data_IF_265833439029
#
_entry.id   IF_265833439029
#
_cell.length_a   1.000
_cell.length_b   1.000
_cell.length_c   1.000
_cell.angle_alpha   90.00
_cell.angle_beta   90.00
_cell.angle_gamma   90.00
#
_symmetry.space_group_name_H-M   'P 1'
#
loop_
_entity.id
_entity.type
_entity.pdbx_description
1 polymer ?
#
# COMPACT_ATOMS: atom_id res chain seq x y z
N UNK A 1 -11.17 -1.29 10.60
CA UNK A 1 -12.04 -0.35 11.51
C UNK A 1 -11.34 -0.81 12.87
N UNK A 2 -11.02 -0.26 12.97
CA UNK A 2 -9.83 -0.25 14.65
C UNK A 2 -9.52 1.10 14.63
N UNK A 3 -10.38 2.05 14.85
CA UNK A 3 -10.21 3.70 15.97
C UNK A 3 -9.81 3.27 16.77
N UNK A 4 -8.83 3.44 17.91
CA UNK A 4 -7.94 4.03 18.83
C UNK A 4 -8.81 4.99 19.16
N UNK A 5 -9.94 4.71 20.08
CA UNK A 5 -10.75 6.06 20.21
C UNK A 5 -9.37 6.90 21.52
N UNK A 6 -8.71 7.41 21.03
CA UNK A 6 -8.27 8.72 21.71
C UNK A 6 -8.99 9.55 22.26
N UNK A 7 -9.20 9.13 23.19
CA UNK A 7 -9.83 10.45 24.21
C UNK A 7 -9.34 11.64 23.80
N UNK A 8 -10.43 12.60 23.17
CA UNK A 8 -9.76 13.89 23.12
C UNK A 8 -9.11 14.98 24.13
N UNK A 9 -9.82 14.18 25.68
CA UNK A 9 -8.75 14.99 26.59
C UNK A 9 -7.72 14.07 27.00
N UNK A 10 -6.89 13.52 26.46
CA UNK A 10 -5.92 12.68 26.19
C UNK A 10 -4.54 12.93 25.13
N UNK A 11 -5.26 13.67 24.17
CA UNK A 11 -4.41 14.05 23.15
C UNK A 11 -3.16 14.47 23.38
N UNK A 12 -3.34 15.42 24.17
CA UNK A 12 -2.16 16.20 24.59
C UNK A 12 -0.87 15.27 25.45
N UNK A 13 -1.52 14.74 25.91
CA UNK A 13 -0.28 13.41 26.74
C UNK A 13 0.31 12.77 25.54
N UNK A 14 -0.83 12.01 24.70
CA UNK A 14 0.09 11.32 23.75
C UNK A 14 0.82 12.12 22.26
N UNK A 15 0.81 13.35 22.34
CA UNK A 15 1.57 14.37 21.37
C UNK A 15 2.35 15.32 22.34
N UNK A 16 2.21 15.10 23.91
CA UNK A 16 3.82 15.59 24.74
C UNK A 16 4.18 14.60 24.55
N UNK A 17 4.12 13.61 25.03
CA UNK A 17 4.97 11.93 25.44
C UNK A 17 6.65 11.67 24.54
N UNK A 18 6.63 12.36 23.38
CA UNK A 18 7.95 11.99 22.74
C UNK A 18 8.58 12.73 23.16
N UNK A 19 8.15 14.36 23.28
CA UNK A 19 9.09 15.50 23.64
C UNK A 19 9.41 15.53 25.34
N UNK A 20 8.09 15.22 25.82
CA UNK A 20 8.98 15.17 27.66
C UNK A 20 9.30 13.72 27.43
N UNK A 21 9.50 13.25 27.41
CA UNK A 21 10.51 11.61 26.93
C UNK A 21 11.88 12.30 26.74
N UNK A 22 12.25 12.81 26.02
CA UNK A 22 13.57 13.30 25.35
C UNK A 22 13.71 14.11 26.38
N UNK A 23 12.94 15.06 27.11
CA UNK A 23 13.72 16.15 27.96
C UNK A 23 13.98 15.11 29.36
N UNK A 24 13.01 14.62 29.57
CA UNK A 24 13.48 13.60 31.05
C UNK A 24 14.52 13.06 30.82
N UNK A 25 14.68 12.09 29.74
CA UNK A 25 16.15 11.28 29.63
C UNK A 25 17.48 12.19 29.22
N UNK A 26 16.95 13.61 29.16
CA UNK A 26 18.51 14.27 28.82
C UNK A 26 18.24 14.80 30.20
N UNK A 27 17.49 15.34 31.08
CA UNK A 27 18.32 15.53 32.00
C UNK A 27 18.43 14.43 32.98
N UNK A 28 17.73 13.06 32.90
CA UNK A 28 18.47 11.64 33.63
C UNK A 28 19.89 11.34 33.04
N UNK A 29 19.88 11.45 32.35
CA UNK A 29 20.89 11.27 31.29
C UNK A 29 22.32 12.55 31.69
N UNK A 30 22.25 13.49 32.05
CA UNK A 30 22.86 14.77 32.37
C UNK A 30 23.26 14.32 33.64
N UNK A 31 22.14 14.26 34.97
CA UNK A 31 22.85 13.59 36.12
C UNK A 31 23.03 12.55 36.63
N UNK A 32 22.68 11.41 35.30
CA UNK A 32 23.66 9.95 35.86
C UNK A 32 25.21 10.33 35.36
N UNK A 33 25.56 11.06 34.22
CA UNK A 33 27.10 10.89 33.33
C UNK A 33 28.18 11.47 34.72
N UNK A 34 27.42 12.24 36.14
CA UNK A 34 28.59 12.26 36.95
C UNK A 34 28.69 11.23 37.94
N UNK A 35 27.80 9.82 37.38
CA UNK A 35 27.70 8.72 38.62
C UNK A 35 28.18 7.13 37.59
N UNK A 36 28.43 7.72 35.86
CA UNK A 36 28.31 6.27 35.36
C UNK A 36 28.83 7.04 33.78
N UNK A 37 30.10 6.41 32.84
CA UNK A 37 30.31 6.74 31.81
C UNK A 37 29.73 5.77 30.44
N UNK A 38 28.72 4.90 30.86
CA UNK A 38 27.96 3.87 30.22
C UNK A 38 27.12 3.99 29.44
N UNK A 39 26.12 5.53 29.37
CA UNK A 39 25.18 5.84 28.26
C UNK A 39 25.82 6.04 26.69
N UNK A 40 25.41 5.67 25.90
CA UNK A 40 25.54 6.38 24.59
C UNK A 40 24.70 7.26 24.18
N UNK A 41 25.19 8.52 24.43
CA UNK A 41 24.65 9.44 23.64
C UNK A 41 24.61 9.76 22.06
N UNK A 42 23.84 10.89 21.47
CA UNK A 42 24.58 11.29 20.19
C UNK A 42 25.33 12.08 19.89
N UNK A 43 25.86 12.71 20.93
CA UNK A 43 27.35 13.33 20.64
C UNK A 43 27.43 14.57 19.68
N UNK A 44 28.40 14.81 19.27
CA UNK A 44 28.67 16.32 18.64
C UNK A 44 27.59 16.77 17.48
N UNK A 45 26.43 17.42 17.34
CA UNK A 45 25.81 18.02 15.95
C UNK A 45 26.24 19.31 15.40
N UNK A 46 26.89 19.41 14.39
CA UNK A 46 26.85 20.65 13.58
C UNK A 46 25.69 21.16 13.72
N UNK A 47 26.19 22.63 14.30
CA UNK A 47 25.00 23.50 14.34
C UNK A 47 24.26 24.30 13.23
N UNK A 48 23.45 24.45 12.85
CA UNK A 48 22.89 25.47 11.75
C UNK A 48 22.28 25.09 10.18
N UNK A 49 22.43 25.37 9.49
CA UNK A 49 21.58 24.86 7.96
C UNK A 49 22.94 24.37 7.29
N UNK A 50 22.74 23.31 6.04
CA UNK A 50 23.83 22.99 5.63
C UNK A 50 24.12 23.66 4.22
N UNK A 51 25.47 24.13 4.33
CA UNK A 51 25.63 24.97 2.79
C UNK A 51 24.91 24.36 2.04
N UNK A 52 25.04 25.46 0.68
CA UNK A 52 24.59 25.07 -0.44
C UNK A 52 25.51 23.90 -1.47
N UNK A 53 24.75 22.94 -1.86
CA UNK A 53 25.42 21.56 -1.98
C UNK A 53 25.22 21.47 -3.52
N UNK A 54 25.09 22.81 -4.33
CA UNK A 54 24.69 22.63 -5.98
C UNK A 54 26.43 22.28 -6.51
N UNK A 55 27.02 23.34 -5.89
CA UNK A 55 28.29 22.85 -6.81
C UNK A 55 28.99 21.21 -6.49
N UNK A 56 28.58 20.18 -5.74
CA UNK A 56 29.06 19.20 -5.38
C UNK A 56 28.10 18.19 -5.98
N UNK A 57 27.40 18.52 -6.98
CA UNK A 57 26.68 18.06 -8.27
C UNK A 57 27.56 17.11 -9.39
N UNK A 58 28.09 16.05 -9.16
CA UNK A 58 28.73 15.59 -10.15
C UNK A 58 28.13 14.37 -10.75
N UNK A 59 27.72 14.17 -12.19
CA UNK A 59 27.20 13.69 -12.82
C UNK A 59 27.82 12.77 -13.38
N UNK A 60 29.50 13.11 -13.40
CA UNK A 60 30.50 11.88 -14.38
C UNK A 60 31.42 11.62 -12.90
N UNK A 61 31.05 10.66 -13.10
CA UNK A 61 32.27 9.75 -12.24
C UNK A 61 31.83 7.85 -12.42
N UNK A 62 32.80 7.38 -11.98
CA UNK A 62 32.89 5.85 -11.61
C UNK A 62 31.30 5.25 -10.75
N UNK A 63 31.03 6.29 -9.78
CA UNK A 63 29.89 5.77 -9.12
C UNK A 63 28.60 6.49 -9.54
N UNK A 64 28.61 7.15 -10.97
CA UNK A 64 27.18 7.77 -11.21
C UNK A 64 26.24 6.73 -11.89
N UNK A 65 26.86 5.00 -12.13
CA UNK A 65 25.51 4.77 -12.43
C UNK A 65 25.34 3.57 -11.09
N UNK A 66 26.14 3.66 -10.28
CA UNK A 66 25.47 3.09 -8.71
C UNK A 66 24.81 4.02 -8.45
N UNK A 67 25.17 5.34 -8.23
CA UNK A 67 24.27 6.64 -8.04
C UNK A 67 22.76 6.95 -9.12
N UNK A 68 22.43 6.64 -10.20
CA UNK A 68 21.36 6.17 -10.95
C UNK A 68 20.58 5.21 -10.49
N UNK A 69 21.29 4.02 -10.09
CA UNK A 69 20.66 2.75 -9.98
C UNK A 69 19.96 3.06 -8.63
N UNK A 70 20.64 3.28 -7.38
CA UNK A 70 20.10 3.66 -6.23
C UNK A 70 19.26 4.93 -6.20
N UNK A 71 19.25 5.64 -6.92
CA UNK A 71 18.00 6.45 -6.78
C UNK A 71 17.06 6.89 -7.83
N UNK A 72 17.24 5.81 -8.83
CA UNK A 72 15.67 4.99 -9.29
C UNK A 72 15.14 4.17 -8.25
N UNK A 73 15.63 3.46 -7.40
CA UNK A 73 15.06 2.53 -6.63
C UNK A 73 14.30 3.12 -5.09
N UNK A 74 15.45 4.24 -4.69
CA UNK A 74 14.90 4.96 -3.92
C UNK A 74 13.68 5.91 -3.57
N UNK A 75 13.97 6.93 -5.33
CA UNK A 75 12.86 7.51 -5.67
C UNK A 75 11.71 6.57 -5.73
N UNK A 76 11.56 5.64 -6.08
CA UNK A 76 10.53 4.56 -6.02
C UNK A 76 9.89 4.32 -5.47
N UNK A 77 10.79 3.92 -4.00
CA UNK A 77 9.83 4.12 -2.67
C UNK A 77 9.87 4.89 -2.28
N UNK A 78 10.05 6.32 -2.14
CA UNK A 78 9.73 7.32 -1.64
C UNK A 78 8.64 7.90 -1.94
N UNK A 79 8.65 7.73 -3.88
CA UNK A 79 6.77 8.01 -4.33
C UNK A 79 5.83 7.17 -3.81
N UNK A 80 6.00 5.48 -3.83
CA UNK A 80 5.06 4.93 -3.22
C UNK A 80 4.71 4.71 -1.80
N UNK A 81 5.64 5.14 -0.95
CA UNK A 81 5.22 5.86 0.51
C UNK A 81 4.73 6.99 0.54
N UNK A 82 4.84 7.78 -0.33
CA UNK A 82 4.05 9.26 -0.27
C UNK A 82 2.96 8.93 -0.83
N UNK A 83 2.36 8.32 -1.53
CA UNK A 83 1.32 8.03 -2.28
C UNK A 83 -0.07 6.54 -1.36
N UNK A 84 1.22 6.04 -1.19
CA UNK A 84 0.01 5.30 0.49
C UNK A 84 -0.34 6.01 1.61
N UNK A 85 0.52 6.74 1.97
CA UNK A 85 0.35 7.50 3.24
C UNK A 85 -0.59 8.82 2.95
N UNK A 86 -0.69 9.13 1.51
CA UNK A 86 -1.35 10.16 1.00
C UNK A 86 -2.80 9.53 0.62
N UNK A 87 -3.51 8.64 0.12
CA UNK A 87 -4.16 8.17 -0.13
C UNK A 87 -5.21 7.56 1.35
N UNK A 88 -4.16 6.64 2.20
CA UNK A 88 -5.04 6.58 3.38
C UNK A 88 -5.59 7.73 4.46
N UNK A 89 -5.33 8.88 4.62
CA UNK A 89 -5.30 9.93 4.72
C UNK A 89 -6.76 10.70 3.97
N UNK A 90 -6.46 10.76 2.47
CA UNK A 90 -7.77 10.94 1.93
C UNK A 90 -9.13 10.26 1.73
N UNK A 91 -8.86 8.90 2.42
CA UNK A 91 -9.82 7.62 2.23
C UNK A 91 -10.63 8.43 3.83
N UNK A 92 -9.76 8.47 4.71
CA UNK A 92 -10.45 9.19 6.21
C UNK A 92 -11.03 10.37 5.85
N UNK A 93 -10.84 11.58 5.08
CA UNK A 93 -11.62 12.08 4.62
C UNK A 93 -12.50 12.43 3.40
N UNK A 94 -12.68 11.32 2.71
CA UNK A 94 -13.64 11.81 1.30
C UNK A 94 -13.04 12.48 0.74
N UNK A 95 -11.89 12.86 -0.09
CA UNK A 95 -11.22 13.35 -0.71
C UNK A 95 -10.33 12.65 -1.61
N UNK A 96 -10.08 13.05 -2.84
CA UNK A 96 -9.39 12.21 -4.14
C UNK A 96 -8.52 12.74 -4.01
N UNK A 97 -7.09 12.04 -4.25
CA UNK A 97 -5.63 12.42 -4.06
C UNK A 97 -5.43 12.58 -5.98
N UNK A 98 -4.76 13.26 -6.63
CA UNK A 98 -4.32 13.08 -8.19
C UNK A 98 -2.81 12.83 -7.72
N UNK A 99 -2.36 10.89 -8.31
CA UNK A 99 -1.57 10.80 -8.59
C UNK A 99 -0.03 11.40 -9.07
N UNK A 100 -0.42 11.87 -10.16
CA UNK A 100 0.43 12.79 -10.88
C UNK A 100 0.76 14.34 -9.95
N UNK A 101 -0.12 14.91 -9.53
CA UNK A 101 0.58 15.69 -9.08
C UNK A 101 1.12 15.29 -7.76
N UNK A 102 0.69 14.64 -6.91
CA UNK A 102 1.84 13.69 -6.23
C UNK A 102 3.43 13.89 -6.41
N UNK A 103 3.23 12.80 -7.55
CA UNK A 103 4.29 12.69 -8.33
C UNK A 103 5.25 13.61 -8.47
N UNK A 104 4.86 14.79 -8.99
CA UNK A 104 5.03 16.29 -9.21
C UNK A 104 6.00 16.73 -7.76
N UNK A 105 4.93 16.57 -7.07
CA UNK A 105 5.90 17.52 -5.81
C UNK A 105 6.47 16.88 -5.04
N UNK A 106 6.38 15.57 -4.91
CA UNK A 106 7.89 14.75 -4.68
C UNK A 106 8.76 14.82 -5.31
N UNK A 107 8.90 15.17 -6.47
CA UNK A 107 10.20 15.03 -7.77
C UNK A 107 10.76 16.00 -7.11
N UNK A 108 9.56 17.35 -7.33
CA UNK A 108 10.16 18.56 -6.98
C UNK A 108 10.85 19.13 -5.49
N UNK A 109 10.39 18.59 -4.66
CA UNK A 109 10.42 18.63 -3.61
C UNK A 109 12.28 17.89 -2.98
N UNK A 110 12.56 16.81 -3.64
CA UNK A 110 13.57 16.00 -3.78
C UNK A 110 14.41 16.72 -4.87
N UNK A 111 14.63 17.50 -5.79
CA UNK A 111 15.07 18.24 -6.41
C UNK A 111 15.56 19.22 -5.68
N UNK A 112 14.76 20.36 -5.07
CA UNK A 112 14.72 21.09 -4.05
C UNK A 112 16.24 20.64 -3.04
N UNK A 113 15.52 19.51 -2.50
CA UNK A 113 16.64 19.27 -1.14
C UNK A 113 17.84 18.60 -1.65
N UNK A 114 17.81 18.05 -2.76
CA UNK A 114 19.28 18.01 -3.04
C UNK A 114 20.59 18.92 -3.22
N UNK A 115 19.78 20.39 -3.74
CA UNK A 115 20.37 21.24 -3.56
C UNK A 115 21.00 21.85 -2.57
N UNK A 116 21.11 21.25 -1.05
CA UNK A 116 20.95 21.95 0.19
C UNK A 116 21.21 20.34 1.18
N UNK A 117 21.88 19.06 0.42
CA UNK A 117 22.34 17.88 1.05
C UNK A 117 21.58 17.62 2.01
N UNK A 118 20.19 17.49 1.14
CA UNK A 118 19.19 17.27 2.14
C UNK A 118 19.00 15.71 1.40
N UNK A 119 18.82 14.07 2.49
CA UNK A 119 18.20 12.49 1.70
C UNK A 119 17.06 13.38 1.42
N UNK A 120 16.84 11.51 0.85
CA UNK A 120 15.84 11.56 0.14
C UNK A 120 14.38 11.50 0.97
N UNK A 121 13.72 12.52 0.31
CA UNK A 121 12.19 13.03 1.11
C UNK A 121 11.32 12.53 1.15
N UNK A 122 10.43 11.12 2.35
CA UNK A 122 9.06 10.69 1.41
C UNK A 122 7.95 11.11 2.28
N UNK A 123 6.53 10.30 2.38
CA UNK A 123 5.73 10.22 3.19
C UNK A 123 5.93 9.86 4.47
N UNK A 124 6.33 10.67 5.42
CA UNK A 124 5.82 10.34 6.83
C UNK A 124 4.80 10.13 7.48
N UNK A 125 4.43 8.93 7.48
CA UNK A 125 2.72 8.73 8.06
C UNK A 125 2.67 8.99 9.84
N UNK A 126 3.76 8.92 10.12
CA UNK A 126 3.75 9.52 11.67
C UNK A 126 3.50 10.81 11.72
N UNK A 127 4.33 11.52 11.03
CA UNK A 127 4.23 12.75 11.18
C UNK A 127 2.72 13.23 10.69
N UNK A 128 2.33 12.83 9.76
CA UNK A 128 0.94 13.09 8.95
C UNK A 128 0.00 12.43 9.91
N UNK A 129 0.11 11.48 10.75
CA UNK A 129 -0.70 10.96 11.00
C UNK A 129 -1.14 11.75 12.74
N UNK A 130 -0.12 12.48 13.19
CA UNK A 130 -0.06 13.49 14.36
C UNK A 130 -0.66 14.73 14.11
N UNK A 131 -0.40 15.39 12.68
CA UNK A 131 -0.82 16.35 12.33
C UNK A 131 -2.40 16.11 11.93
N UNK A 132 -2.78 15.32 11.28
CA UNK A 132 -4.34 14.88 11.03
C UNK A 132 -4.74 14.46 12.47
N UNK A 133 -4.62 14.26 13.52
CA UNK A 133 -5.28 14.04 15.41
C UNK A 133 -5.38 15.48 15.27
N UNK A 134 -4.30 16.18 15.51
CA UNK A 134 -4.32 17.83 15.91
C UNK A 134 -5.58 18.73 15.17
N UNK A 135 -6.25 17.69 14.36
CA UNK A 135 -7.16 18.70 13.37
C UNK A 135 -6.92 20.01 12.48
N UNK A 136 -5.61 19.46 12.14
CA UNK A 136 -5.32 20.46 10.77
C UNK A 136 -6.20 20.45 9.54
N UNK A 137 -6.03 21.55 9.03
CA UNK A 137 -6.57 21.77 7.56
C UNK A 137 -6.38 22.08 6.56
N UNK A 138 -5.37 22.95 7.05
CA UNK A 138 -4.47 23.68 5.87
C UNK A 138 -3.32 23.30 5.62
N UNK A 139 -2.50 23.70 4.43
CA UNK A 139 -0.76 23.47 4.39
C UNK A 139 -0.18 24.33 5.01
N UNK A 140 -0.34 25.48 5.81
CA UNK A 140 0.02 26.43 6.84
C UNK A 140 0.68 25.31 7.97
N UNK A 141 -0.11 24.40 8.31
CA UNK A 141 0.96 23.56 9.09
C UNK A 141 1.82 23.30 9.12
N UNK A 142 2.42 22.80 7.82
CA UNK A 142 3.76 22.15 7.38
C UNK A 142 4.45 23.45 7.38
N UNK A 143 3.98 25.01 7.16
CA UNK A 143 4.83 25.37 7.01
C UNK A 143 5.64 26.03 8.61
N UNK A 144 4.78 25.68 9.51
CA UNK A 144 4.99 26.27 10.45
C UNK A 144 5.50 25.19 11.42
N UNK A 145 5.26 23.91 10.90
CA UNK A 145 6.24 22.47 11.34
C UNK A 145 7.94 22.98 10.39
N UNK A 146 7.81 23.27 9.24
CA UNK A 146 9.21 23.99 8.95
C UNK A 146 9.84 24.72 9.85
N UNK A 147 9.13 25.68 9.93
CA UNK A 147 9.51 26.91 10.96
C UNK A 147 10.52 26.45 12.02
N UNK A 148 9.88 25.81 13.03
CA UNK A 148 10.12 25.03 14.17
C UNK A 148 11.31 24.50 13.88
N UNK A 149 10.91 23.31 13.31
CA UNK A 149 12.66 22.21 12.86
C UNK A 149 14.00 23.08 12.17
N UNK A 150 13.82 24.52 11.58
CA UNK A 150 14.87 25.30 10.99
C UNK A 150 15.14 26.04 12.65
N UNK A 151 14.24 26.66 13.26
CA UNK A 151 14.51 26.88 14.98
C UNK A 151 15.00 26.22 15.75
N UNK A 152 15.00 24.77 15.92
CA UNK A 152 15.32 23.64 16.59
C UNK A 152 16.47 23.23 16.40
N UNK A 153 17.22 23.80 14.45
CA UNK A 153 18.48 23.26 14.00
C UNK A 153 19.45 24.63 14.41
N UNK A 154 19.26 25.66 14.63
CA UNK A 154 19.57 27.01 14.80
C UNK A 154 20.30 26.92 16.59
N UNK A 155 19.08 27.08 17.23
CA UNK A 155 18.87 26.97 18.77
C UNK A 155 19.30 25.68 19.68
N UNK A 156 18.45 24.90 19.51
CA UNK A 156 18.60 23.57 20.39
C UNK A 156 19.38 22.48 19.75
N UNK A 157 20.07 22.63 19.08
CA UNK A 157 21.11 21.48 18.53
C UNK A 157 21.85 20.93 19.58
N UNK A 158 22.95 21.83 20.26
CA UNK A 158 23.50 21.96 21.41
C UNK A 158 23.02 21.13 22.62
N UNK A 159 21.72 21.26 22.77
CA UNK A 159 20.64 20.41 23.40
C UNK A 159 20.55 19.01 23.05
N UNK A 160 20.70 18.47 22.31
CA UNK A 160 20.63 17.04 22.05
C UNK A 160 21.62 16.43 21.87
N UNK A 161 22.92 16.89 21.99
CA UNK A 161 24.03 15.99 22.32
C UNK A 161 23.93 15.20 23.52
N UNK A 162 23.49 15.77 24.51
CA UNK A 162 22.83 14.64 26.16
C UNK A 162 21.74 13.91 25.81
N UNK A 163 21.39 13.46 24.79
CA UNK A 163 20.42 13.15 24.48
C UNK A 163 20.51 11.58 23.95
N UNK A 164 20.36 10.25 25.39
CA UNK A 164 21.16 8.68 25.07
C UNK A 164 20.26 8.53 23.76
N UNK A 165 21.13 7.81 23.13
CA UNK A 165 20.32 6.87 21.99
C UNK A 165 19.21 6.05 22.46
N UNK A 166 18.98 5.19 23.84
CA UNK A 166 17.53 4.30 24.78
C UNK A 166 16.69 5.00 24.49
N UNK A 167 16.42 6.44 24.90
CA UNK A 167 15.33 7.30 24.26
C UNK A 167 14.54 7.19 23.21
N UNK A 168 15.45 7.60 21.92
CA UNK A 168 15.35 7.81 20.66
C UNK A 168 15.18 6.17 20.36
N UNK A 169 15.69 4.65 20.27
CA UNK A 169 14.97 3.42 20.14
C UNK A 169 13.98 3.66 20.65
N UNK A 170 13.75 3.73 21.87
CA UNK A 170 11.98 3.88 22.58
C UNK A 170 11.30 4.28 21.64
N UNK A 171 11.31 5.67 21.14
CA UNK A 171 10.51 6.25 20.36
C UNK A 171 9.92 5.62 19.27
N UNK A 172 11.07 5.09 18.52
CA UNK A 172 11.05 4.46 16.98
C UNK A 172 10.27 3.44 17.93
N UNK A 173 10.54 2.09 18.41
CA UNK A 173 9.28 0.92 18.86
C UNK A 173 8.49 1.13 19.17
N UNK A 174 8.11 2.40 19.57
CA UNK A 174 6.67 2.97 20.04
C UNK A 174 5.67 3.18 19.01
N UNK A 175 6.47 4.18 18.26
CA UNK A 175 5.88 4.48 16.63
C UNK A 175 5.65 3.46 15.59
N UNK A 176 6.56 2.38 16.18
CA UNK A 176 6.43 1.23 14.70
C UNK A 176 4.95 -0.22 15.32
N UNK A 177 4.95 -0.08 16.37
CA UNK A 177 3.74 -0.66 16.92
C UNK A 177 2.77 -0.47 16.58
N UNK A 178 2.19 0.79 16.42
CA UNK A 178 1.19 1.65 16.11
C UNK A 178 0.85 1.71 14.82
N UNK A 179 1.55 0.60 14.06
CA UNK A 179 1.52 0.71 12.76
C UNK A 179 1.28 -0.51 11.93
N UNK A 180 1.71 -1.89 12.75
CA UNK A 180 1.11 -3.03 13.04
C UNK A 180 -0.19 -3.58 13.03
N UNK A 181 -0.81 -3.78 12.39
CA UNK A 181 -2.28 -4.15 11.52
C UNK A 181 -2.48 -5.89 11.76
N UNK A 182 -2.74 -6.61 12.53
CA UNK A 182 -2.72 -7.98 12.68
C UNK A 182 -4.35 -8.24 12.17
N UNK A 183 -5.01 -7.60 12.54
CA UNK A 183 -6.43 -7.77 12.34
C UNK A 183 -6.95 -7.56 10.85
N UNK A 184 -6.17 -6.69 10.30
CA UNK A 184 -6.00 -6.36 8.78
C UNK A 184 -5.76 -7.33 8.08
N UNK A 185 -4.21 -8.23 8.59
CA UNK A 185 -3.94 -9.45 8.21
C UNK A 185 -4.81 -10.75 7.97
N UNK A 186 -5.05 -10.98 9.21
CA UNK A 186 -6.40 -12.13 9.62
C UNK A 186 -7.39 -11.79 8.75
N UNK A 187 -7.76 -10.76 8.03
CA UNK A 187 -8.82 -10.61 7.62
C UNK A 187 -8.76 -10.93 6.18
N UNK A 188 -7.30 -10.38 5.61
CA UNK A 188 -7.16 -10.86 3.93
C UNK A 188 -7.16 -12.24 4.26
N UNK A 189 -6.45 -13.11 5.33
CA UNK A 189 -6.54 -14.60 5.26
C UNK A 189 -8.13 -15.17 4.67
N UNK A 190 -8.94 -14.58 5.58
CA UNK A 190 -10.37 -15.13 6.02
C UNK A 190 -10.89 -14.91 4.34
N UNK A 191 -10.53 -13.82 3.34
CA UNK A 191 -11.30 -13.67 2.24
C UNK A 191 -10.64 -13.54 1.13
N UNK A 192 -8.90 -13.68 1.06
CA UNK A 192 -8.22 -14.24 -0.29
C UNK A 192 -7.03 -14.75 0.11
N UNK A 193 -6.98 -15.51 0.01
CA UNK A 193 -5.95 -16.21 0.04
C UNK A 193 -4.51 -15.61 -0.53
N UNK A 194 -4.72 -15.32 -1.97
CA UNK A 194 -3.68 -14.69 -2.47
C UNK A 194 -3.32 -13.77 -1.99
N UNK A 195 -4.05 -12.50 -1.72
CA UNK A 195 -3.37 -11.49 -1.35
C UNK A 195 -2.96 -11.56 0.11
N UNK A 196 -3.45 -12.43 1.11
CA UNK A 196 -2.61 -12.66 2.28
C UNK A 196 -1.13 -13.60 2.06
N UNK A 197 -1.38 -14.28 0.40
CA UNK A 197 0.72 -14.67 0.14
C UNK A 197 1.56 -13.62 -0.24
N UNK A 198 0.42 -12.65 -0.84
CA UNK A 198 1.43 -11.41 -1.66
C UNK A 198 1.73 -10.61 0.06
N UNK A 199 0.61 -9.98 0.69
CA UNK A 199 1.17 -9.64 1.63
C UNK A 199 2.41 -9.66 2.63
N UNK A 200 2.43 -11.27 2.87
CA UNK A 200 3.46 -12.10 3.68
C UNK A 200 4.86 -12.30 3.01
N UNK A 201 4.70 -12.17 1.68
CA UNK A 201 6.02 -12.15 1.18
C UNK A 201 6.62 -10.95 0.69
N UNK A 202 6.07 -9.89 1.14
CA UNK A 202 6.20 -8.82 1.10
C UNK A 202 6.76 -8.68 2.62
N UNK A 203 6.43 -8.98 3.76
CA UNK A 203 6.79 -8.50 5.35
C UNK A 203 8.17 -9.58 5.48
N UNK A 204 8.10 -10.71 4.84
CA UNK A 204 8.91 -12.24 4.74
C UNK A 204 10.33 -11.40 3.86
N UNK A 205 9.96 -10.77 2.72
CA UNK A 205 10.78 -10.70 1.82
C UNK A 205 11.44 -9.41 2.26
N UNK A 206 11.15 -8.46 2.55
CA UNK A 206 11.54 -6.96 3.24
C UNK A 206 12.51 -7.35 4.52
N UNK A 207 11.91 -8.33 5.52
CA UNK A 207 12.59 -9.12 7.10
C UNK A 207 14.56 -9.54 6.37
N UNK A 208 13.97 -10.79 5.36
CA UNK A 208 14.75 -11.18 5.60
C UNK A 208 16.00 -11.10 3.76
N UNK A 209 15.41 -10.33 3.24
CA UNK A 209 16.50 -9.88 2.16
C UNK A 209 16.93 -8.58 2.13
N UNK A 210 15.57 -7.79 1.67
CA UNK A 210 16.16 -6.27 1.90
C UNK A 210 14.41 -5.54 1.29
N UNK A 211 14.36 -4.53 1.77
CA UNK A 211 12.90 -3.34 0.69
C UNK A 211 12.85 -3.66 -0.53
N UNK A 212 13.55 -3.55 -1.67
CA UNK A 212 13.43 -3.28 -2.65
C UNK A 212 13.04 -4.68 -3.40
N UNK A 213 13.40 -5.62 -2.81
CA UNK A 213 13.72 -7.13 -3.03
C UNK A 213 12.13 -7.54 -2.40
N UNK A 214 11.97 -7.58 -1.35
CA UNK A 214 10.75 -7.86 -0.93
C UNK A 214 9.54 -7.35 -1.82
N UNK A 215 9.47 -6.17 -1.79
CA UNK A 215 8.39 -5.15 -2.82
C UNK A 215 8.40 -6.09 -4.36
N UNK A 216 8.99 -6.14 -4.72
CA UNK A 216 8.95 -6.88 -6.42
C UNK A 216 8.59 -8.14 -6.43
N UNK A 217 8.77 -9.25 -5.27
CA UNK A 217 8.26 -10.32 -5.32
C UNK A 217 6.73 -9.73 -4.97
N UNK A 218 6.09 -9.09 -4.02
CA UNK A 218 5.21 -8.71 -3.41
C UNK A 218 4.04 -8.55 -4.75
N UNK A 219 4.67 -7.31 -5.48
CA UNK A 219 4.41 -6.80 -6.75
C UNK A 219 4.39 -8.19 -7.81
N UNK A 220 5.06 -9.04 -7.62
CA UNK A 220 5.32 -10.35 -8.68
C UNK A 220 4.06 -11.02 -8.41
N UNK A 221 3.22 -11.46 -7.17
CA UNK A 221 2.03 -12.44 -7.15
C UNK A 221 1.45 -11.34 -7.18
N UNK A 222 1.18 -9.99 -6.90
CA UNK A 222 0.00 -9.40 -7.02
C UNK A 222 -0.45 -9.14 -8.50
N UNK A 223 0.61 -8.95 -9.45
CA UNK A 223 0.60 -9.36 -10.56
C UNK A 223 -0.08 -10.66 -11.38
N UNK A 224 0.48 -11.70 -11.14
CA UNK A 224 0.39 -13.15 -11.26
C UNK A 224 -1.16 -13.72 -11.06
N UNK A 225 -1.89 -13.08 -9.51
CA UNK A 225 -2.84 -12.83 -9.15
C UNK A 225 -3.72 -12.34 -10.20
N UNK A 226 -3.78 -11.34 -10.63
CA UNK A 226 -4.79 -10.73 -11.90
C UNK A 226 -4.58 -11.38 -13.26
N UNK A 227 -3.40 -12.06 -13.52
CA UNK A 227 -3.16 -12.59 -14.39
C UNK A 227 -4.17 -14.19 -14.88
N UNK A 228 -3.81 -14.73 -13.78
CA UNK A 228 -4.75 -15.70 -13.34
C UNK A 228 -6.44 -15.67 -12.89
N UNK A 229 -6.86 -14.26 -12.99
CA UNK A 229 -8.02 -14.13 -12.67
C UNK A 229 -8.65 -13.43 -14.35
N UNK A 230 -7.83 -13.10 -15.34
CA UNK A 230 -7.97 -12.77 -16.31
C UNK A 230 -7.89 -13.90 -17.26
N UNK A 231 -7.28 -15.21 -17.03
CA UNK A 231 -6.84 -16.08 -17.92
C UNK A 231 -8.32 -17.15 -17.44
N UNK A 232 -8.65 -17.08 -16.69
CA UNK A 232 -10.09 -18.22 -16.05
C UNK A 232 -11.01 -17.33 -16.00
N UNK A 233 -11.99 -16.78 -16.62
CA UNK A 233 -12.68 -16.25 -16.64
C UNK A 233 -14.46 -17.33 -15.87
N UNK A 234 -14.77 -17.03 -15.54
CA UNK A 234 -16.07 -17.63 -15.18
C UNK A 234 -17.02 -17.83 -16.71
N UNK A 235 -17.77 -18.72 -16.19
CA UNK A 235 -18.54 -18.90 -17.57
C UNK A 235 -19.74 -19.63 -16.80
N UNK A 236 -20.57 -19.57 -17.23
CA UNK A 236 -21.89 -20.46 -16.63
C UNK A 236 -23.07 -20.67 -17.68
N UNK A 237 -23.64 -21.51 -16.99
CA UNK A 237 -24.82 -21.99 -18.18
C UNK A 237 -26.20 -21.40 -17.85
N UNK A 238 -26.70 -20.37 -18.73
CA UNK A 238 -28.02 -19.95 -18.46
C UNK A 238 -28.95 -20.77 -18.40
N UNK A 239 -30.15 -19.89 -17.64
CA UNK A 239 -31.68 -20.82 -17.63
C UNK A 239 -32.46 -20.03 -17.83
N UNK A 240 -33.95 -20.07 -18.28
CA UNK A 240 -35.25 -19.12 -18.00
C UNK A 240 -35.66 -19.43 -16.79
N UNK A 241 -36.18 -18.05 -16.47
CA UNK A 241 -37.34 -18.31 -14.95
C UNK A 241 -38.80 -18.45 -15.43
N UNK A 242 -39.35 -19.56 -15.46
CA UNK A 242 -40.48 -19.49 -16.02
C UNK A 242 -41.11 -18.12 -15.22
N UNK A 243 -42.24 -18.13 -16.03
CA UNK A 243 -43.17 -16.45 -16.18
C UNK A 243 -42.43 -14.96 -16.31
N UNK A 244 -40.83 -15.45 -16.31
CA UNK A 244 -39.93 -14.00 -16.81
C UNK A 244 -39.24 -14.44 -17.74
N UNK A 245 -39.09 -13.28 -18.60
CA UNK A 245 -37.62 -13.14 -19.84
C UNK A 245 -36.49 -12.68 -19.49
N UNK A 246 -36.25 -13.45 -18.06
CA UNK A 246 -34.64 -13.20 -17.37
C UNK A 246 -33.92 -14.41 -17.50
N UNK A 247 -33.29 -14.57 -17.98
CA UNK A 247 -31.67 -15.36 -17.74
C UNK A 247 -30.75 -15.50 -16.93
N UNK A 248 -30.71 -16.69 -16.33
CA UNK A 248 -29.98 -16.85 -14.81
C UNK A 248 -29.06 -18.23 -14.83
N UNK A 249 -28.23 -17.76 -14.03
CA UNK A 249 -27.16 -18.93 -13.74
C UNK A 249 -27.86 -20.20 -12.95
N UNK A 250 -27.97 -21.34 -13.77
CA UNK A 250 -28.79 -22.31 -13.20
C UNK A 250 -27.73 -22.88 -11.99
N UNK A 251 -26.37 -22.47 -11.84
CA UNK A 251 -26.06 -23.32 -10.61
C UNK A 251 -26.43 -22.01 -9.03
N UNK A 252 -26.86 -21.09 -9.80
CA UNK A 252 -27.32 -19.92 -8.58
C UNK A 252 -28.75 -20.35 -8.49
N UNK A 253 -29.62 -20.31 -9.15
CA UNK A 253 -31.14 -20.12 -9.42
C UNK A 253 -31.42 -21.70 -9.83
N UNK A 254 -32.15 -22.24 -8.49
CA UNK A 254 -33.01 -23.62 -8.55
C UNK A 254 -34.37 -23.52 -9.50
N UNK A 255 -34.66 -21.88 -9.59
CA UNK A 255 -36.00 -22.14 -10.41
C UNK A 255 -35.70 -21.88 -11.50
N UNK A 256 -34.05 -21.52 -12.34
CA UNK A 256 -33.88 -21.41 -13.45
C UNK A 256 -34.11 -22.79 -14.12
N UNK A 257 -35.06 -22.80 -15.43
CA UNK A 257 -35.25 -24.03 -16.32
C UNK A 257 -34.25 -23.97 -16.97
N UNK A 258 -33.33 -24.80 -17.67
CA UNK A 258 -32.72 -24.77 -19.44
C UNK A 258 -34.36 -25.03 -20.55
N UNK A 259 -34.04 -24.49 -21.28
CA UNK A 259 -34.69 -25.09 -22.88
C UNK A 259 -34.15 -25.73 -23.68
N UNK A 260 -35.32 -26.64 -24.14
CA UNK A 260 -34.80 -27.47 -24.63
C UNK A 260 -33.91 -27.72 -26.16
N UNK A 261 -33.31 -28.22 -26.30
CA UNK A 261 -32.48 -28.23 -27.32
C UNK A 261 -31.54 -26.91 -28.13
N UNK A 262 -31.50 -26.14 -27.05
CA UNK A 262 -31.06 -24.71 -26.92
C UNK A 262 -29.67 -24.78 -26.19
N UNK A 263 -28.60 -24.25 -25.78
CA UNK A 263 -27.35 -23.99 -25.02
C UNK A 263 -26.91 -23.00 -24.80
N UNK A 264 -27.35 -21.79 -23.65
CA UNK A 264 -27.14 -20.46 -23.45
C UNK A 264 -26.03 -20.39 -22.45
N UNK A 265 -24.74 -20.10 -23.10
CA UNK A 265 -23.51 -19.60 -22.05
C UNK A 265 -23.71 -18.18 -22.07
N UNK A 266 -23.43 -17.65 -20.98
CA UNK A 266 -23.12 -16.44 -20.23
C UNK A 266 -21.35 -16.29 -20.47
N UNK A 267 -20.64 -15.25 -21.13
CA UNK A 267 -19.32 -15.14 -20.91
C UNK A 267 -19.05 -13.72 -19.50
N UNK A 268 -18.97 -13.73 -18.67
CA UNK A 268 -18.63 -12.75 -17.83
C UNK A 268 -17.37 -12.03 -17.74
N UNK A 269 -16.53 -11.93 -19.01
CA UNK A 269 -15.18 -11.47 -19.31
C UNK A 269 -15.22 -11.23 -20.77
N UNK A 270 -14.63 -9.73 -20.81
CA UNK A 270 -13.55 -9.52 -22.38
C UNK A 270 -12.77 -10.73 -23.02
N UNK A 271 -12.78 -10.92 -24.06
CA UNK A 271 -11.83 -12.28 -24.81
C UNK A 271 -11.18 -11.33 -24.87
N UNK A 272 -9.55 -12.27 -24.45
CA UNK A 272 -8.09 -11.37 -24.80
C UNK A 272 -7.24 -12.73 -25.40
N UNK A 273 -6.43 -12.55 -25.59
CA UNK A 273 -5.12 -13.35 -26.84
C UNK A 273 -4.78 -14.64 -25.22
N UNK A 274 -4.76 -14.33 -23.83
CA UNK A 274 -4.55 -14.83 -23.10
C UNK A 274 -5.32 -16.04 -22.42
N UNK A 275 -6.95 -15.69 -22.83
CA UNK A 275 -7.94 -16.67 -22.58
C UNK A 275 -8.63 -17.13 -23.65
N UNK A 276 -8.42 -16.89 -24.95
CA UNK A 276 -9.23 -17.30 -25.93
C UNK A 276 -8.66 -18.86 -26.01
N UNK A 277 -7.72 -19.16 -25.71
CA UNK A 277 -7.91 -20.85 -25.95
C UNK A 277 -8.99 -21.68 -24.63
N UNK A 278 -8.32 -20.80 -23.81
CA UNK A 278 -9.04 -21.81 -22.10
C UNK A 278 -10.21 -21.28 -22.45
N UNK A 279 -10.90 -20.35 -22.83
CA UNK A 279 -12.69 -20.34 -23.75
C UNK A 279 -13.14 -20.99 -24.54
N UNK A 280 -12.45 -21.53 -25.64
CA UNK A 280 -12.60 -22.36 -26.44
C UNK A 280 -12.85 -23.55 -25.90
N UNK A 281 -11.55 -24.43 -25.52
CA UNK A 281 -11.97 -25.45 -24.52
C UNK A 281 -12.83 -25.88 -23.59
N UNK A 282 -13.04 -24.94 -23.16
CA UNK A 282 -14.67 -24.61 -21.89
C UNK A 282 -15.54 -24.76 -22.47
N UNK A 283 -16.07 -24.14 -23.07
CA UNK A 283 -17.15 -24.07 -24.51
C UNK A 283 -17.47 -25.34 -24.80
N UNK A 284 -16.31 -25.87 -25.51
CA UNK A 284 -16.04 -27.03 -26.60
C UNK A 284 -16.51 -28.35 -25.30
N UNK A 285 -16.05 -28.25 -23.98
CA UNK A 285 -16.80 -29.31 -23.20
C UNK A 285 -17.89 -29.30 -22.73
N UNK A 286 -18.35 -27.83 -22.45
CA UNK A 286 -19.50 -27.91 -22.21
C UNK A 286 -20.46 -28.24 -23.21
N UNK A 287 -20.47 -28.18 -24.17
CA UNK A 287 -21.03 -28.58 -25.21
C UNK A 287 -21.21 -30.11 -25.35
N UNK A 288 -20.12 -30.94 -25.34
CA UNK A 288 -19.60 -32.51 -25.27
C UNK A 288 -20.61 -32.62 -23.98
N UNK A 289 -20.60 -32.35 -22.94
CA UNK A 289 -21.13 -32.57 -22.12
C UNK A 289 -22.53 -32.22 -22.05
N UNK A 290 -22.92 -31.54 -22.34
CA UNK A 290 -24.69 -31.43 -22.83
C UNK A 290 -25.13 -32.17 -23.79
N UNK A 291 -24.17 -32.66 -24.64
CA UNK A 291 -24.88 -33.57 -25.70
C UNK A 291 -24.69 -34.66 -25.26
N UNK A 292 -24.13 -35.32 -24.30
CA UNK A 292 -24.03 -36.53 -23.95
C UNK A 292 -25.45 -36.61 -23.00
N UNK A 293 -25.41 -35.61 -22.00
CA UNK A 293 -26.87 -35.65 -21.27
C UNK A 293 -28.40 -35.57 -21.75
N UNK A 294 -27.99 -35.09 -23.08
CA UNK A 294 -29.54 -35.20 -24.05
C UNK A 294 -29.52 -36.78 -24.59
N UNK A 295 -28.39 -36.87 -24.50
CA UNK A 295 -28.50 -38.54 -25.09
C UNK A 295 -28.83 -39.61 -24.10
N UNK A 296 -28.65 -39.15 -23.05
CA UNK A 296 -29.16 -39.66 -21.63
C UNK A 296 -30.68 -39.58 -21.38
N UNK A 297 -31.48 -38.78 -21.58
CA UNK A 297 -32.47 -38.21 -21.55
C UNK A 297 -33.43 -38.35 -22.92
N UNK A 298 -32.89 -38.53 -23.96
CA UNK A 298 -33.87 -39.13 -24.59
C UNK A 298 -34.45 -37.58 -25.80
N UNK A 299 -33.81 -36.59 -25.38
CA UNK A 299 -34.04 -35.12 -25.64
C UNK A 299 -33.73 -35.10 -26.70
N UNK A 300 -34.68 -34.00 -27.50
CA UNK A 300 -34.49 -33.69 -29.19
C UNK A 300 -33.17 -33.11 -28.92
N UNK A 301 -32.00 -33.11 -29.97
CA UNK A 301 -30.61 -33.22 -30.06
C UNK A 301 -30.60 -31.33 -30.07
N UNK A 302 -29.38 -31.21 -29.79
CA UNK A 302 -28.77 -29.62 -29.85
C UNK A 302 -29.23 -28.92 -31.06
N UNK A 303 -29.54 -27.71 -31.00
CA UNK A 303 -29.93 -27.42 -32.29
C UNK A 303 -29.29 -26.10 -32.54
N UNK A 304 -29.14 -25.22 -31.37
CA UNK A 304 -28.32 -23.86 -31.37
C UNK A 304 -27.54 -23.64 -30.19
N UNK A 305 -26.26 -22.91 -29.97
CA UNK A 305 -25.52 -22.28 -28.85
C UNK A 305 -25.96 -20.70 -28.87
N UNK A 306 -26.15 -20.42 -28.02
CA UNK A 306 -25.97 -18.71 -27.95
C UNK A 306 -25.14 -18.57 -26.99
N UNK A 307 -23.91 -17.60 -27.43
CA UNK A 307 -23.45 -17.44 -26.32
C UNK A 307 -23.81 -15.33 -26.33
N UNK A 308 -24.16 -15.71 -24.93
CA UNK A 308 -24.26 -14.37 -24.15
C UNK A 308 -22.51 -13.18 -23.84
N UNK A 309 -22.18 -12.72 -25.17
CA UNK A 309 -21.07 -11.89 -24.16
C UNK A 309 -20.78 -10.21 -23.97
N UNK A 310 -22.26 -10.19 -23.65
CA UNK A 310 -23.11 -8.63 -22.94
C UNK A 310 -22.03 -8.53 -21.90
N UNK A 311 -21.53 -9.57 -21.05
CA UNK A 311 -20.31 -8.70 -20.02
C UNK A 311 -21.21 -8.30 -19.18
N UNK A 312 -22.16 -8.59 -18.30
CA UNK A 312 -23.35 -8.36 -17.35
C UNK A 312 -22.59 -8.82 -15.86
N UNK A 313 -21.39 -7.34 -15.36
CA UNK A 313 -21.13 -7.31 -14.57
C UNK A 313 -22.27 -7.39 -13.16
N UNK A 314 -22.61 -8.74 -12.44
CA UNK A 314 -23.22 -8.49 -11.49
C UNK A 314 -22.15 -8.70 -9.92
#
# INVERSE_FOLDING_TARGET
>A
MAQSSIRPKLFWVSAAAPLTSVIISTIISFISRTHEKGISTIGFLPEGVNPSSVSMLHFKGPHSNLALKTGMVTGLLALTEAIAVGRTFASMKNYQIDGNKEMVAVGAMNMAGSCVSCYVTSGGFARSAINFNAGCKTAASNIIMASVVLFTMLLLMPLFHYTPNVILSAIIISAVIGLIDVRGAILLWKVDKFDFVACMSAFLGVLLISVPIGLIISVGISVLKILFHVTRPNIAVMGNIPGTNSYRNLAQYKEATRMPSFLILGIESPVYFTNSVYLQERILRWIREEEERITNSKESPLKCIILDMAGKWC
#
